data_IF_219426484750
#
_entry.id   IF_219426484750
#
_cell.length_a   1.000
_cell.length_b   1.000
_cell.length_c   1.000
_cell.angle_alpha   90.00
_cell.angle_beta   90.00
_cell.angle_gamma   90.00
#
_symmetry.space_group_name_H-M   'P 1'
#
loop_
_entity.id
_entity.type
_entity.pdbx_description
1 polymer ?
#
# COMPACT_ATOMS: atom_id res chain seq x y z
N UNK A 1 27.27 3.87 22.47
CA UNK A 1 26.26 4.17 21.77
C UNK A 1 25.31 4.61 22.59
N UNK A 2 24.89 4.13 24.27
CA UNK A 2 24.10 5.27 25.26
C UNK A 2 23.70 6.95 25.08
N UNK A 3 24.49 7.84 24.53
CA UNK A 3 24.48 8.73 24.86
C UNK A 3 24.38 9.43 23.24
N UNK A 4 24.11 8.14 22.50
CA UNK A 4 23.99 8.95 21.22
C UNK A 4 22.77 9.86 20.68
N UNK A 5 21.63 9.15 21.57
CA UNK A 5 20.54 9.91 21.32
C UNK A 5 20.19 11.49 22.19
N UNK A 6 20.78 12.15 23.11
CA UNK A 6 21.22 13.13 23.99
C UNK A 6 21.38 13.73 22.98
N UNK A 7 22.24 13.55 22.50
CA UNK A 7 23.25 14.47 21.53
C UNK A 7 22.04 14.86 19.90
N UNK A 8 21.06 14.30 19.49
CA UNK A 8 20.48 14.12 18.21
C UNK A 8 19.16 14.41 17.90
N UNK A 9 18.39 13.86 19.60
CA UNK A 9 16.54 13.94 19.45
C UNK A 9 16.38 14.30 20.60
N UNK A 10 16.99 14.15 22.01
CA UNK A 10 16.96 14.28 22.90
C UNK A 10 15.88 12.98 23.56
N UNK A 11 14.77 13.08 24.49
CA UNK A 11 13.75 12.37 24.62
C UNK A 11 12.65 12.56 23.60
N UNK A 12 11.28 11.49 23.31
CA UNK A 12 10.42 11.55 22.22
C UNK A 12 9.20 12.80 23.27
N UNK A 13 8.40 13.06 22.88
CA UNK A 13 7.61 14.45 23.74
C UNK A 13 7.06 14.02 24.48
N UNK A 14 7.15 14.64 25.60
CA UNK A 14 6.76 13.99 27.38
C UNK A 14 5.13 14.15 27.13
N UNK A 15 3.94 14.70 26.51
CA UNK A 15 2.90 14.70 26.06
C UNK A 15 2.61 12.91 25.35
N UNK A 16 3.64 12.87 23.72
CA UNK A 16 3.43 11.35 22.88
C UNK A 16 3.17 10.21 24.16
N UNK A 17 4.94 10.60 25.40
CA UNK A 17 4.73 9.39 26.11
C UNK A 17 3.45 9.18 27.00
N UNK A 18 3.31 10.09 27.84
CA UNK A 18 1.55 9.84 28.53
C UNK A 18 0.30 9.30 27.88
N UNK A 19 0.50 10.17 26.14
CA UNK A 19 -0.57 9.42 25.56
C UNK A 19 0.20 7.71 25.24
N UNK A 20 0.97 7.30 24.91
CA UNK A 20 1.47 6.36 24.34
C UNK A 20 1.56 5.30 26.11
N UNK A 21 1.69 5.55 27.06
CA UNK A 21 1.30 4.82 28.38
C UNK A 21 -0.72 4.42 28.63
N UNK A 22 -1.03 5.60 28.44
CA UNK A 22 -2.33 5.03 28.19
C UNK A 22 -3.11 3.95 27.11
N UNK A 23 -1.92 4.00 26.22
CA UNK A 23 -2.43 3.53 25.16
C UNK A 23 -2.24 2.26 24.99
N UNK A 24 -1.13 1.95 26.02
CA UNK A 24 -1.08 0.94 26.52
C UNK A 24 -1.36 0.08 27.17
N UNK A 25 -1.47 0.95 27.95
CA UNK A 25 -2.39 0.16 29.41
C UNK A 25 -3.92 0.41 29.90
N UNK A 26 -4.55 1.25 28.62
CA UNK A 26 -6.19 1.30 28.72
C UNK A 26 -6.63 -0.09 27.56
N UNK A 27 -8.11 0.28 27.77
CA UNK A 27 -8.79 -0.72 26.83
C UNK A 27 -8.19 -0.90 25.57
N UNK A 28 -7.89 -2.03 25.13
CA UNK A 28 -7.35 -2.72 23.81
C UNK A 28 -8.65 -2.65 22.34
N UNK A 29 -9.76 -2.78 23.41
CA UNK A 29 -11.10 -3.16 22.25
C UNK A 29 -10.81 -2.32 20.58
N UNK A 30 -10.08 -1.06 20.65
CA UNK A 30 -10.28 -0.07 19.78
C UNK A 30 -9.11 -0.91 18.54
N UNK A 31 -8.56 -1.30 18.74
CA UNK A 31 -7.08 -2.50 18.02
C UNK A 31 -7.78 -3.95 17.56
N UNK A 32 -8.44 -4.76 17.96
CA UNK A 32 -9.75 -5.10 17.41
C UNK A 32 -10.18 -5.14 16.65
N UNK A 33 -10.95 -3.71 16.64
CA UNK A 33 -12.17 -2.55 15.73
C UNK A 33 -11.34 -2.84 14.48
N UNK A 34 -10.49 -2.15 14.40
CA UNK A 34 -9.36 -1.67 13.75
C UNK A 34 -8.60 -2.89 12.95
N UNK A 35 -8.73 -3.91 13.37
CA UNK A 35 -7.98 -5.44 12.74
C UNK A 35 -9.37 -5.80 11.86
N UNK A 36 -10.37 -5.58 12.43
CA UNK A 36 -11.17 -6.80 11.41
C UNK A 36 -11.60 -5.95 10.53
N UNK A 37 -11.71 -4.33 10.81
CA UNK A 37 -11.72 -3.54 9.72
C UNK A 37 -10.47 -3.57 8.24
N UNK A 38 -9.63 -3.37 8.90
CA UNK A 38 -8.26 -4.18 7.92
C UNK A 38 -8.42 -5.37 7.19
N UNK A 39 -9.01 -6.08 7.93
CA UNK A 39 -9.16 -7.93 7.63
C UNK A 39 -9.96 -7.64 6.15
N UNK A 40 -10.68 -6.92 6.40
CA UNK A 40 -12.34 -7.02 5.72
C UNK A 40 -11.68 -6.05 4.31
N UNK A 41 -10.65 -4.94 4.19
CA UNK A 41 -10.04 -4.28 3.37
C UNK A 41 -9.19 -4.80 2.33
N UNK A 42 -8.30 -5.66 3.14
CA UNK A 42 -7.52 -6.99 2.73
C UNK A 42 -7.85 -7.70 1.38
N UNK A 43 -8.80 -8.63 2.36
CA UNK A 43 -9.94 -9.46 1.40
C UNK A 43 -10.20 -8.81 0.25
N UNK A 44 -11.06 -7.61 0.34
CA UNK A 44 -11.38 -7.03 -0.75
C UNK A 44 -10.01 -6.32 -1.97
N UNK A 45 -8.93 -5.68 -1.58
CA UNK A 45 -7.97 -5.58 -2.42
C UNK A 45 -7.53 -6.42 -2.73
N UNK A 46 -7.11 -7.66 -2.32
CA UNK A 46 -6.49 -8.72 -3.00
C UNK A 46 -6.87 -9.58 -3.62
N UNK A 47 -8.69 -9.79 -3.71
CA UNK A 47 -9.89 -10.47 -4.48
C UNK A 47 -9.34 -9.35 -5.93
N UNK A 48 -9.72 -7.80 -5.83
CA UNK A 48 -9.77 -6.77 -6.82
C UNK A 48 -8.41 -7.05 -7.72
N UNK A 49 -7.33 -6.86 -6.93
CA UNK A 49 -6.26 -6.98 -7.63
C UNK A 49 -5.99 -8.28 -8.45
N UNK A 50 -5.97 -9.79 -7.71
CA UNK A 50 -6.19 -10.64 -8.64
C UNK A 50 -7.13 -11.26 -9.85
N UNK A 51 -8.21 -10.30 -9.65
CA UNK A 51 -8.91 -10.17 -11.20
C UNK A 51 -8.84 -8.95 -11.76
N UNK A 52 -7.75 -8.51 -11.85
CA UNK A 52 -7.26 -7.41 -13.11
C UNK A 52 -6.47 -8.42 -13.71
N UNK A 53 -6.26 -8.73 -14.93
CA UNK A 53 -5.65 -9.26 -16.00
C UNK A 53 -3.79 -8.33 -15.92
N UNK A 54 -2.54 -9.30 -15.58
CA UNK A 54 -1.30 -8.96 -15.65
C UNK A 54 -0.90 -8.45 -14.07
N UNK A 55 -1.90 -8.58 -13.30
CA UNK A 55 -1.67 -7.74 -11.97
C UNK A 55 -1.66 -9.70 -10.84
N UNK A 56 -0.31 -9.56 -10.24
CA UNK A 56 -0.53 -10.89 -9.18
C UNK A 56 0.04 -10.26 -7.62
N UNK A 57 -0.97 -11.05 -6.60
CA UNK A 57 -0.87 -10.37 -5.11
C UNK A 57 -1.20 -11.46 -4.26
N UNK A 58 -0.21 -11.97 -3.59
CA UNK A 58 0.06 -12.67 -2.58
C UNK A 58 -0.94 -12.30 -1.45
N UNK A 59 -1.60 -13.18 -0.80
CA UNK A 59 -2.38 -12.98 0.32
C UNK A 59 -1.27 -12.36 1.47
N UNK A 60 -1.40 -11.20 2.46
CA UNK A 60 -0.29 -10.87 3.13
C UNK A 60 -1.02 -12.00 4.69
N UNK A 61 -0.30 -12.10 5.41
CA UNK A 61 -0.03 -12.56 6.39
C UNK A 61 -0.09 -11.61 7.74
N UNK A 62 -0.37 -10.41 7.72
CA UNK A 62 -0.55 -9.17 8.84
C UNK A 62 -0.05 -7.80 8.03
N UNK A 63 -0.30 -6.66 8.78
CA UNK A 63 0.27 -5.51 8.40
C UNK A 63 -0.70 -4.74 7.50
N UNK A 64 -0.80 -3.42 6.99
CA UNK A 64 -1.80 -3.04 5.82
C UNK A 64 -1.41 -2.58 4.77
N UNK A 65 -0.62 -3.33 4.31
CA UNK A 65 -0.14 -3.54 2.55
C UNK A 65 -0.51 -4.42 1.55
N UNK A 66 -0.48 -4.23 0.65
CA UNK A 66 -0.59 -5.33 -0.89
C UNK A 66 0.62 -5.24 -1.19
N UNK A 67 1.85 -6.04 -1.74
CA UNK A 67 2.35 -5.91 -2.72
C UNK A 67 2.26 -6.39 -3.50
N UNK A 68 1.83 -5.81 -5.24
CA UNK A 68 1.51 -6.50 -5.99
C UNK A 68 2.63 -6.47 -7.21
N UNK A 69 2.82 -7.59 -7.66
CA UNK A 69 3.24 -8.22 -9.05
C UNK A 69 2.94 -7.11 -10.23
N UNK A 70 3.90 -6.45 -10.95
CA UNK A 70 3.80 -5.98 -12.41
C UNK A 70 4.25 -6.51 -13.44
N UNK A 71 5.04 -7.00 -13.43
CA UNK A 71 5.85 -7.78 -14.50
C UNK A 71 5.38 -8.15 -15.57
N UNK A 72 4.28 -8.51 -15.14
CA UNK A 72 3.19 -9.25 -17.28
C UNK A 72 3.25 -7.51 -17.45
N UNK A 73 2.87 -6.30 -16.51
CA UNK A 73 2.83 -5.24 -17.83
C UNK A 73 3.85 -4.57 -18.38
N UNK A 74 5.23 -4.92 -17.97
CA UNK A 74 6.10 -4.62 -18.61
C UNK A 74 7.08 -3.73 -18.36
N UNK A 75 6.75 -2.80 -17.11
CA UNK A 75 7.14 -2.02 -17.00
C UNK A 75 7.99 -1.76 -15.43
N UNK A 76 8.76 -0.82 -15.27
CA UNK A 76 9.54 -0.59 -13.82
C UNK A 76 8.77 -0.39 -13.25
N UNK A 77 9.10 -0.21 -12.07
CA UNK A 77 7.92 0.37 -11.01
C UNK A 77 8.06 1.81 -10.78
N UNK A 78 8.90 2.10 -11.09
CA UNK A 78 8.84 3.72 -11.06
C UNK A 78 7.87 4.45 -12.32
N UNK A 79 8.39 4.00 -13.24
CA UNK A 79 7.50 4.56 -14.44
C UNK A 79 6.19 4.06 -14.47
N UNK A 80 5.87 2.94 -14.04
CA UNK A 80 4.58 2.23 -13.80
C UNK A 80 3.88 2.91 -12.63
N UNK A 81 4.08 3.72 -11.58
CA UNK A 81 3.26 4.50 -10.26
C UNK A 81 3.53 5.82 -10.93
N UNK A 82 4.23 6.46 -11.74
CA UNK A 82 4.49 7.77 -12.03
C UNK A 82 3.29 7.99 -13.06
N UNK A 83 3.29 6.71 -14.16
CA UNK A 83 1.78 6.97 -15.43
C UNK A 83 0.66 6.69 -14.99
N UNK A 84 0.76 6.41 -13.78
CA UNK A 84 -0.79 5.41 -13.12
C UNK A 84 -1.42 7.37 -12.20
N UNK A 85 0.27 7.58 -11.39
CA UNK A 85 -0.47 8.95 -10.92
C UNK A 85 -0.92 10.09 -11.54
N UNK A 86 -0.23 10.03 -12.73
CA UNK A 86 -0.26 11.82 -13.62
C UNK A 86 -1.35 10.84 -14.30
N UNK A 87 -2.00 9.33 -15.20
CA UNK A 87 -2.81 9.51 -15.72
C UNK A 87 -4.40 9.32 -15.29
N UNK A 88 -4.31 8.38 -14.13
CA UNK A 88 -5.50 7.46 -13.52
C UNK A 88 -5.45 8.11 -11.69
N UNK A 89 -4.57 9.51 -11.53
CA UNK A 89 -4.74 9.76 -10.16
C UNK A 89 -4.98 8.94 -8.89
N UNK A 90 -3.65 8.21 -8.90
CA UNK A 90 -3.67 6.94 -8.01
C UNK A 90 -2.43 6.66 -7.77
N UNK A 91 -2.03 7.25 -6.47
CA UNK A 91 -0.88 7.42 -5.66
C UNK A 91 -0.23 5.82 -5.31
N UNK A 92 0.64 5.31 -5.62
CA UNK A 92 1.36 3.79 -5.25
C UNK A 92 2.76 4.19 -5.15
N UNK A 93 3.41 3.34 -4.07
CA UNK A 93 4.63 3.08 -3.91
C UNK A 93 5.41 2.16 -4.67
N UNK A 94 6.76 2.63 -5.33
CA UNK A 94 7.65 1.96 -6.44
C UNK A 94 8.08 0.83 -5.92
N UNK A 95 8.56 -0.93 -5.97
CA UNK A 95 8.99 -1.11 -5.23
C UNK A 95 10.63 -1.36 -5.24
N UNK A 96 10.77 -0.15 -6.01
CA UNK A 96 12.45 -0.27 -6.34
C UNK A 96 12.70 0.00 -5.08
N UNK A 97 12.31 1.03 -4.06
CA UNK A 97 12.62 1.46 -2.64
C UNK A 97 12.63 0.59 -1.80
N UNK A 98 11.93 -0.73 -1.90
CA UNK A 98 12.15 -2.19 -1.39
C UNK A 98 13.33 -3.18 -2.11
N UNK A 99 13.62 -3.04 -3.13
CA UNK A 99 14.75 -3.98 -3.36
C UNK A 99 13.91 -4.81 -4.75
N UNK A 100 12.52 -4.54 -4.88
CA UNK A 100 11.77 -5.51 -5.90
C UNK A 100 11.18 -4.62 -7.00
N UNK A 101 11.78 -3.98 -7.70
CA UNK A 101 11.56 -3.52 -9.35
C UNK A 101 10.28 -3.73 -9.87
N UNK A 102 9.64 -5.02 -9.66
CA UNK A 102 8.42 -5.62 -10.61
C UNK A 102 7.23 -5.66 -9.66
N UNK A 103 7.60 -4.77 -8.70
CA UNK A 103 6.69 -4.76 -7.65
C UNK A 103 5.78 -3.26 -7.64
N UNK A 104 5.06 -3.23 -7.18
CA UNK A 104 4.32 -1.69 -6.58
C UNK A 104 3.46 -2.19 -5.13
N UNK A 105 3.89 -1.41 -4.11
CA UNK A 105 3.31 -1.36 -2.37
C UNK A 105 1.79 -0.43 -2.69
N UNK A 106 0.60 -1.29 -2.37
CA UNK A 106 -0.74 -0.49 -2.23
C UNK A 106 -0.97 -0.63 -0.62
N UNK A 107 -1.73 0.38 0.03
CA UNK A 107 -1.84 0.62 1.60
C UNK A 107 -3.87 0.45 1.60
N UNK A 108 -4.17 -0.35 1.74
CA UNK A 108 -5.33 -0.76 2.43
C UNK A 108 -5.66 0.30 3.83
N UNK A 109 -5.49 1.22 4.26
CA UNK A 109 -5.37 2.17 5.38
C UNK A 109 -5.63 2.84 4.96
N UNK A 110 -6.90 3.26 3.95
CA UNK A 110 -8.02 4.50 3.70
C UNK A 110 -9.13 3.50 4.07
N UNK A 111 -10.34 5.08 3.51
CA UNK A 111 -11.61 4.27 3.48
C UNK A 111 -12.09 3.77 2.48
N UNK A 112 -13.07 2.52 2.59
CA UNK A 112 -13.70 1.48 1.83
C UNK A 112 -13.68 2.41 0.36
N UNK A 113 -14.72 3.53 0.32
CA UNK A 113 -14.63 4.37 -0.89
C UNK A 113 -13.33 4.92 -1.54
N UNK A 114 -12.57 4.59 -1.28
CA UNK A 114 -10.93 5.68 -1.50
C UNK A 114 -10.24 4.18 -2.03
N UNK A 115 -10.63 3.02 -1.35
CA UNK A 115 -9.94 1.56 -1.85
C UNK A 115 -10.83 1.22 -3.23
N UNK A 116 -12.20 1.24 -3.01
CA UNK A 116 -13.17 1.11 -4.31
C UNK A 116 -12.66 1.78 -5.77
N UNK A 117 -12.31 3.02 -5.40
CA UNK A 117 -12.90 4.25 -6.58
C UNK A 117 -10.92 4.01 -6.88
N UNK A 118 -9.75 3.74 -5.99
CA UNK A 118 -8.38 3.78 -6.44
C UNK A 118 -8.14 2.25 -7.62
N UNK A 119 -8.64 1.13 -6.75
CA UNK A 119 -8.63 0.02 -7.71
C UNK A 119 -9.68 0.12 -9.39
N UNK A 120 -10.46 1.06 -9.66
CA UNK A 120 -11.47 1.12 -10.36
C UNK A 120 -10.53 2.06 -11.22
N UNK A 121 -10.04 3.29 -10.81
CA UNK A 121 -8.48 3.51 -11.58
C UNK A 121 -7.48 3.02 -12.49
N UNK A 122 -7.07 1.97 -10.77
CA UNK A 122 -5.80 0.69 -11.86
C UNK A 122 -6.23 -0.34 -12.55
N UNK A 123 -7.61 -0.81 -12.51
CA UNK A 123 -8.40 -1.40 -13.72
C UNK A 123 -7.87 -0.90 -15.04
N UNK A 124 -8.39 0.90 -15.00
CA UNK A 124 -8.51 0.80 -16.22
C UNK A 124 -7.05 1.46 -16.62
N UNK A 125 -6.35 2.07 -16.09
CA UNK A 125 -4.86 2.16 -16.10
C UNK A 125 -4.51 0.74 -16.79
N UNK A 126 -4.48 -0.22 -16.32
CA UNK A 126 -3.83 -1.42 -16.81
C UNK A 126 -4.04 -2.36 -18.05
N UNK A 127 -5.23 -1.63 -17.99
CA UNK A 127 -6.31 -2.05 -19.29
C UNK A 127 -5.52 -1.35 -20.70
N UNK A 128 -5.72 -0.16 -20.47
CA UNK A 128 -4.59 0.74 -21.60
C UNK A 128 -3.05 0.62 -21.88
N UNK A 129 -2.36 0.21 -20.32
CA UNK A 129 -1.42 -0.21 -20.66
C UNK A 129 -1.05 -1.73 -21.40
N UNK A 130 -2.18 -2.70 -21.49
CA UNK A 130 -1.98 -4.00 -21.66
C UNK A 130 -2.67 -3.67 -23.32
N UNK A 131 -3.88 -2.65 -23.34
CA UNK A 131 -4.05 -2.50 -24.93
C UNK A 131 -2.66 -1.68 -26.07
N UNK A 132 -2.27 -0.56 -24.96
CA UNK A 132 -0.58 -0.56 -25.59
C UNK A 132 0.68 -0.92 -25.65
N UNK A 133 0.44 -2.36 -25.34
CA UNK A 133 1.27 -3.31 -25.17
C UNK A 133 1.45 -4.02 -26.42
N UNK A 134 -0.11 -4.23 -26.85
CA UNK A 134 -0.73 -5.02 -28.45
C UNK A 134 -0.27 -4.69 -29.45
N UNK A 135 -0.45 -3.20 -29.45
CA UNK A 135 0.38 -2.39 -30.90
C UNK A 135 1.11 -2.60 -31.31
N UNK A 136 2.06 -2.31 -30.03
CA UNK A 136 3.65 -2.27 -30.48
C UNK A 136 4.36 -3.71 -30.64
N UNK A 137 3.45 -4.83 -30.46
CA UNK A 137 3.63 -6.38 -31.13
C UNK A 137 3.20 -6.86 -32.33
#
# INVERSE_FOLDING_TARGET
ISNLQDHSTSNPTSISQMAALAALTGDQSCVEVMRKEFDKRKGYMIKRLNGIPGLLCTNPGGAFYAFCDISDLGSDSITFSNELLEKNNVAVVPGDGFGWDSHIRLSFAASEDNIKKGLDRLEEFVKMVVERNRQLT
#
